data_IF_116870343380
#
_entry.id   IF_116870343380
#
_cell.length_a   1.000
_cell.length_b   1.000
_cell.length_c   1.000
_cell.angle_alpha   90.00
_cell.angle_beta   90.00
_cell.angle_gamma   90.00
#
_symmetry.space_group_name_H-M   'P 1'
#
loop_
_entity.id
_entity.type
_entity.pdbx_description
1 polymer ?
#
# COMPACT_ATOMS: atom_id res chain seq x y z
N UNK A 1 0.91 -8.15 -9.17
CA UNK A 1 -0.41 -7.26 -9.91
C UNK A 1 1.04 -5.85 -9.74
N UNK A 2 0.78 -5.18 -10.36
CA UNK A 2 1.38 -4.09 -10.53
C UNK A 2 1.05 -2.53 -9.52
N UNK A 3 1.08 -1.47 -8.48
CA UNK A 3 0.18 -0.12 -9.04
C UNK A 3 1.02 0.07 -8.12
N UNK A 4 0.80 1.49 -8.02
CA UNK A 4 0.64 3.20 -7.18
C UNK A 4 0.54 3.17 -5.70
N UNK A 5 1.27 3.18 -4.59
CA UNK A 5 1.17 3.18 -3.51
C UNK A 5 0.63 5.05 -3.60
N UNK A 6 -0.58 4.95 -2.89
CA UNK A 6 -1.24 6.09 -2.66
C UNK A 6 -1.70 6.68 -1.14
N UNK A 7 -1.64 5.54 -0.23
CA UNK A 7 -1.70 6.32 0.98
C UNK A 7 -0.88 4.99 2.43
N UNK A 8 -0.09 5.19 3.30
CA UNK A 8 0.74 4.01 3.95
C UNK A 8 0.15 4.26 5.31
N UNK A 9 -0.32 3.53 6.20
CA UNK A 9 -1.25 3.40 7.53
C UNK A 9 0.13 2.36 8.30
N UNK A 10 0.17 3.05 9.35
CA UNK A 10 0.93 2.87 10.81
C UNK A 10 -0.29 2.43 11.90
N UNK A 11 -0.47 1.50 12.76
CA UNK A 11 -1.24 1.13 13.92
C UNK A 11 -0.85 1.95 15.38
N UNK A 12 -1.57 2.59 15.68
CA UNK A 12 -1.38 3.55 16.89
C UNK A 12 -1.15 2.89 18.05
N UNK A 13 -0.05 3.61 18.81
CA UNK A 13 1.23 3.13 20.36
C UNK A 13 0.06 2.04 20.90
N UNK A 14 0.86 0.71 21.20
CA UNK A 14 -0.06 0.04 21.79
C UNK A 14 -1.29 -1.27 20.83
N UNK A 15 -1.74 -1.19 20.08
CA UNK A 15 -1.82 -2.45 18.92
C UNK A 15 -0.24 -3.37 18.34
N UNK A 16 -0.95 -4.39 18.12
CA UNK A 16 0.14 -5.01 17.64
C UNK A 16 0.62 -4.64 16.37
N UNK A 17 1.68 -4.91 15.78
CA UNK A 17 2.29 -4.04 14.71
C UNK A 17 1.94 -4.64 13.19
N UNK A 18 1.88 -3.60 12.38
CA UNK A 18 1.21 -3.58 11.15
C UNK A 18 1.72 -2.73 10.29
N UNK A 19 1.76 -2.89 9.09
CA UNK A 19 1.96 -1.63 8.10
C UNK A 19 1.27 -1.97 6.80
N UNK A 20 0.77 -1.40 6.68
CA UNK A 20 -0.89 -0.96 5.34
C UNK A 20 -0.33 -0.12 4.49
N UNK A 21 -0.12 -0.46 2.93
CA UNK A 21 -0.73 0.57 2.07
C UNK A 21 -1.31 0.05 1.41
N UNK A 22 -2.35 1.28 0.38
CA UNK A 22 -2.88 1.15 -0.04
C UNK A 22 -2.31 1.51 -1.47
N UNK A 23 -3.36 0.63 -2.74
CA UNK A 23 -2.29 0.44 -3.81
C UNK A 23 -3.58 0.50 -5.27
N UNK A 24 -3.53 0.94 -5.81
CA UNK A 24 -4.23 1.29 -7.09
C UNK A 24 -2.94 1.26 -8.43
N UNK A 25 -4.01 0.90 -9.74
CA UNK A 25 -3.63 0.67 -10.59
C UNK A 25 -3.00 1.65 -11.53
N UNK A 26 -3.42 3.15 -11.57
CA UNK A 26 -2.45 4.41 -12.06
C UNK A 26 -2.43 5.08 -10.69
N UNK A 27 -1.69 6.23 -10.95
CA UNK A 27 -1.77 7.36 -10.01
C UNK A 27 -3.27 8.29 -10.36
N UNK A 28 -3.88 7.87 -9.48
CA UNK A 28 -4.65 8.61 -9.24
C UNK A 28 -5.19 10.39 -9.85
N UNK A 29 -6.36 11.05 -9.89
CA UNK A 29 -6.09 12.21 -10.31
C UNK A 29 -6.82 12.90 -9.33
N UNK A 30 -6.13 14.30 -9.20
CA UNK A 30 -6.28 14.97 -7.56
C UNK A 30 -8.00 15.57 -7.61
N UNK A 31 -8.41 15.44 -6.43
CA UNK A 31 -9.55 15.18 -5.62
C UNK A 31 -10.25 13.57 -6.45
N UNK A 32 -9.55 12.87 -7.20
CA UNK A 32 -10.26 11.09 -7.46
C UNK A 32 -10.23 10.29 -6.16
N UNK A 33 -11.83 10.33 -5.95
CA UNK A 33 -12.12 9.31 -4.83
C UNK A 33 -11.89 7.78 -5.11
N UNK A 34 -11.04 7.22 -4.27
CA UNK A 34 -10.81 5.86 -3.93
C UNK A 34 -11.60 4.98 -3.50
N UNK A 35 -12.78 4.89 -4.09
CA UNK A 35 -13.94 3.31 -3.95
C UNK A 35 -14.13 2.69 -5.13
N UNK A 36 -13.51 1.59 -4.85
CA UNK A 36 -13.85 0.26 -5.93
C UNK A 36 -14.08 -0.81 -5.45
N UNK A 37 -15.18 -1.49 -6.07
CA UNK A 37 -16.26 -2.54 -5.53
C UNK A 37 -15.33 -3.67 -7.05
N UNK A 38 -14.26 -3.38 -7.71
CA UNK A 38 -13.84 -4.23 -8.39
C UNK A 38 -12.59 -4.55 -8.32
N UNK A 39 -12.34 -5.81 -8.38
CA UNK A 39 -11.37 -6.88 -7.76
C UNK A 39 -10.08 -5.97 -8.85
N UNK A 40 -9.20 -5.77 -7.86
CA UNK A 40 -7.88 -5.38 -8.54
C UNK A 40 -7.82 -3.58 -8.85
N UNK A 41 -8.50 -3.15 -8.72
CA UNK A 41 -8.44 -1.60 -8.70
C UNK A 41 -8.09 -1.31 -7.51
N UNK A 42 -8.49 -1.55 -6.44
CA UNK A 42 -7.61 -0.98 -5.04
C UNK A 42 -7.48 -2.04 -4.55
N UNK A 43 -6.22 -2.57 -3.99
CA UNK A 43 -5.76 -3.32 -3.12
C UNK A 43 -4.79 -2.86 -2.03
N UNK A 44 -5.07 -3.41 -1.02
CA UNK A 44 -4.70 -2.95 0.72
C UNK A 44 -3.46 -4.07 0.45
N UNK A 45 -2.54 -3.88 1.09
CA UNK A 45 -1.10 -4.57 1.28
C UNK A 45 -1.00 -4.52 2.52
N UNK A 46 -1.08 -5.40 3.69
CA UNK A 46 -1.29 -5.58 5.21
C UNK A 46 0.44 -6.22 4.99
N UNK A 47 1.39 -5.72 5.94
CA UNK A 47 2.46 -6.46 6.53
C UNK A 47 2.47 -6.51 8.53
N UNK A 48 2.00 -7.97 8.69
CA UNK A 48 1.73 -7.84 9.82
C UNK A 48 3.00 -8.11 10.94
N UNK A 49 2.91 -7.44 11.82
CA UNK A 49 4.33 -7.47 12.98
C UNK A 49 5.39 -6.31 12.47
N UNK A 50 4.87 -5.58 11.70
CA UNK A 50 5.83 -4.31 11.07
C UNK A 50 5.43 -3.09 11.53
N UNK A 51 6.29 -2.27 11.43
CA UNK A 51 6.06 -1.24 11.95
C UNK A 51 6.21 0.05 10.77
N UNK A 52 6.99 -0.81 10.18
CA UNK A 52 7.62 0.34 8.53
C UNK A 52 7.84 -0.96 7.67
N UNK A 53 7.82 -0.75 6.11
CA UNK A 53 8.40 -1.67 5.22
C UNK A 53 9.36 -0.73 4.40
N UNK A 54 10.20 -1.10 4.12
CA UNK A 54 11.44 -0.71 3.38
C UNK A 54 10.74 -0.13 1.60
N UNK A 55 11.03 0.70 1.35
CA UNK A 55 10.59 1.28 -0.13
C UNK A 55 9.00 1.67 -0.44
N UNK A 56 8.39 1.15 0.80
CA UNK A 56 6.63 1.45 0.95
C UNK A 56 6.01 2.76 1.21
N UNK A 57 6.29 3.41 -0.01
CA UNK A 57 5.73 5.27 0.10
C UNK A 57 4.88 5.86 -0.39
N UNK A 58 3.76 6.44 0.00
CA UNK A 58 2.53 7.53 -0.82
C UNK A 58 4.05 7.95 -2.32
N UNK A 59 3.16 7.47 -2.96
CA UNK A 59 4.52 7.54 -4.27
C UNK A 59 5.05 6.92 -5.37
N UNK A 60 5.15 5.92 -5.22
CA UNK A 60 6.02 4.92 -5.18
C UNK A 60 5.37 4.06 -6.31
N UNK A 61 5.70 3.35 -6.55
CA UNK A 61 5.07 1.94 -8.20
C UNK A 61 6.08 0.65 -7.19
N UNK A 62 5.05 -0.31 -6.92
CA UNK A 62 5.26 -1.32 -7.16
C UNK A 62 5.11 -2.75 -7.37
N UNK A 63 5.32 -3.81 -7.49
CA UNK A 63 5.06 -5.05 -8.36
C UNK A 63 4.95 -5.52 -6.63
N UNK A 64 4.05 -6.60 -7.10
CA UNK A 64 3.40 -7.58 -5.85
C UNK A 64 2.74 -8.62 -6.13
N UNK A 65 3.09 -9.54 -5.25
CA UNK A 65 2.19 -11.46 -5.39
C UNK A 65 2.10 -11.54 -4.06
N UNK A 66 0.99 -12.72 -4.10
CA UNK A 66 0.57 -13.19 -2.62
C UNK A 66 -1.06 -13.64 -2.74
N UNK A 67 -1.91 -14.53 -1.77
CA UNK A 67 -3.34 -14.21 -1.75
C UNK A 67 -3.83 -13.31 -1.46
N UNK A 68 -4.79 -13.42 -2.70
CA UNK A 68 -6.21 -12.53 -2.25
C UNK A 68 -6.94 -12.50 -1.58
N UNK A 69 -7.47 -11.76 -0.50
CA UNK A 69 -8.52 -11.95 0.54
C UNK A 69 -9.84 -10.70 0.16
N UNK A 70 -10.83 -10.80 0.94
CA UNK A 70 -12.05 -9.99 0.19
C UNK A 70 -12.05 -9.30 2.02
N UNK A 71 -12.07 -8.35 2.24
CA UNK A 71 -12.54 -7.52 3.53
C UNK A 71 -13.15 -6.30 3.15
N UNK A 72 -14.49 -5.95 3.84
CA UNK A 72 -15.03 -5.13 4.11
C UNK A 72 -15.09 -4.41 2.08
N UNK A 73 -15.38 -5.28 0.69
CA UNK A 73 -15.50 -5.03 -0.61
C UNK A 73 -14.29 -4.66 -1.27
N UNK A 74 -13.17 -4.60 -0.19
CA UNK A 74 -11.53 -4.97 -0.86
C UNK A 74 -10.80 -5.44 -0.83
N UNK A 75 -9.92 -6.10 -1.64
CA UNK A 75 -8.86 -6.91 -2.05
C UNK A 75 -7.96 -6.50 -1.28
N UNK A 76 -7.48 -7.59 -0.41
CA UNK A 76 -6.44 -7.84 0.55
C UNK A 76 -5.56 -8.78 0.26
N UNK A 77 -3.94 -7.94 0.46
CA UNK A 77 -3.03 -9.61 0.66
C UNK A 77 -2.18 -9.02 1.53
N UNK A 78 -2.30 -10.21 2.55
CA UNK A 78 -1.47 -10.57 3.91
C UNK A 78 0.02 -10.64 3.25
N UNK A 79 0.88 -10.04 4.29
CA UNK A 79 2.68 -10.37 3.76
C UNK A 79 3.04 -10.71 2.27
N UNK A 80 2.56 -9.69 1.41
CA UNK A 80 2.67 -10.05 -0.07
C UNK A 80 4.43 -9.84 -0.38
N UNK A 81 4.58 -10.63 -1.24
CA UNK A 81 6.09 -10.47 -1.90
C UNK A 81 6.22 -9.68 -2.90
N UNK A 82 6.96 -8.43 -2.85
CA UNK A 82 6.90 -7.64 -3.33
C UNK A 82 8.34 -6.98 -3.61
N UNK A 83 8.34 -6.19 -4.84
CA UNK A 83 9.86 -5.07 -5.54
C UNK A 83 9.44 -4.12 -5.64
N UNK A 84 9.97 -3.24 -5.40
CA UNK A 84 10.13 -1.67 -5.33
C UNK A 84 10.52 -1.33 -7.17
N UNK A 85 9.13 -1.21 -7.92
CA UNK A 85 9.82 -0.35 -9.49
C UNK A 85 10.30 0.89 -9.40
N UNK A 86 9.81 1.34 -8.99
CA UNK A 86 10.13 3.17 -8.83
C UNK A 86 9.65 4.19 -6.90
N UNK A 87 10.89 4.03 -6.91
CA UNK A 87 11.04 4.91 -5.46
C UNK A 87 9.63 6.41 -5.73
N UNK A 88 9.37 6.75 -4.07
CA UNK A 88 8.47 7.58 -4.27
C UNK A 88 9.65 8.75 -4.75
N UNK A 89 9.13 9.98 -5.75
CA UNK A 89 10.31 10.64 -6.03
C UNK A 89 10.51 11.65 -4.21
N UNK A 90 11.74 12.00 -4.69
CA UNK A 90 12.71 11.74 -3.22
C UNK A 90 11.83 13.62 -2.18
N UNK A 91 11.16 13.20 -1.49
CA UNK A 91 10.78 13.50 -0.24
C UNK A 91 11.63 13.33 0.78
N UNK A 92 12.47 13.95 0.65
CA UNK A 92 14.20 13.81 1.18
C UNK A 92 13.68 13.77 2.94
N UNK A 93 14.80 12.75 3.20
CA UNK A 93 14.59 12.49 5.03
C UNK A 93 14.30 14.23 5.39
N UNK A 94 13.28 14.69 5.99
CA UNK A 94 13.36 16.03 6.95
C UNK A 94 11.97 15.58 7.57
N UNK A 95 12.20 14.71 8.97
CA UNK A 95 10.76 14.69 9.93
C UNK A 95 12.25 14.49 10.81
N UNK A 96 13.27 15.03 11.11
CA UNK A 96 13.82 15.37 12.10
C UNK A 96 12.94 15.35 13.39
#
# INVERSE_FOLDING_TARGET
>A
MTGWITATTRPAPGHSASFEAVVVPERPSPGQRLESSKAGELVVLIWLGQHRVAGIHPGAILRFSGPVSRREGRDVIFNPRYEVIEAAPDRTDKEL
#
